data_IF_789081824791
#
_entry.id   IF_789081824791
#
_cell.length_a   1.000
_cell.length_b   1.000
_cell.length_c   1.000
_cell.angle_alpha   90.00
_cell.angle_beta   90.00
_cell.angle_gamma   90.00
#
_symmetry.space_group_name_H-M   'P 1'
#
loop_
_entity.id
_entity.type
_entity.pdbx_description
1 polymer ?
#
# COMPACT_ATOMS: atom_id res chain seq x y z
N UNK A 1 -19.20 -10.31 -20.92
CA UNK A 1 -18.34 -9.76 -21.06
C UNK A 1 -17.45 -10.04 -20.39
N UNK A 2 -16.04 -10.12 -20.60
CA UNK A 2 -15.01 -10.47 -19.60
C UNK A 2 -14.29 -9.04 -19.81
N UNK A 3 -14.06 -8.35 -18.50
CA UNK A 3 -13.34 -7.18 -18.29
C UNK A 3 -12.05 -7.51 -18.26
N UNK A 4 -11.55 -6.99 -19.56
CA UNK A 4 -9.89 -6.89 -19.70
C UNK A 4 -9.59 -5.56 -19.22
N UNK A 5 -9.04 -5.77 -17.50
CA UNK A 5 -8.62 -4.96 -16.86
C UNK A 5 -7.14 -4.85 -17.71
N UNK A 6 -6.41 -3.81 -17.98
CA UNK A 6 -5.61 -3.48 -18.53
C UNK A 6 -4.75 -3.60 -17.05
N UNK A 7 -3.52 -4.49 -17.20
CA UNK A 7 -2.70 -4.96 -16.07
C UNK A 7 -2.30 -2.99 -15.44
N UNK A 8 -2.35 -3.15 -14.56
CA UNK A 8 -1.65 -1.86 -13.63
C UNK A 8 -0.72 -2.18 -13.88
N UNK A 9 0.47 -0.84 -14.55
CA UNK A 9 1.64 -1.31 -14.58
C UNK A 9 2.60 -0.80 -13.47
N UNK A 10 2.30 -1.74 -12.46
CA UNK A 10 2.81 -1.68 -11.26
C UNK A 10 4.28 -2.32 -11.57
N UNK A 11 5.45 -2.11 -11.27
CA UNK A 11 6.59 -2.92 -11.12
C UNK A 11 5.98 -4.13 -10.21
N UNK A 12 6.52 -5.51 -10.49
CA UNK A 12 6.22 -6.19 -9.93
C UNK A 12 6.90 -6.43 -7.86
N UNK A 13 7.69 -5.65 -8.58
CA UNK A 13 8.88 -5.33 -7.28
C UNK A 13 8.33 -4.11 -6.35
N UNK A 14 7.32 -3.40 -6.70
CA UNK A 14 6.51 -2.52 -6.15
C UNK A 14 5.06 -3.71 -5.36
N UNK A 15 4.52 -3.94 -5.49
CA UNK A 15 3.66 -4.98 -5.61
C UNK A 15 4.02 -6.11 -4.42
N UNK A 16 5.24 -6.46 -4.51
CA UNK A 16 5.87 -7.62 -3.95
C UNK A 16 6.20 -7.05 -2.24
N UNK A 17 6.63 -5.82 -2.48
CA UNK A 17 7.07 -4.97 -1.23
C UNK A 17 5.85 -4.81 -0.35
N UNK A 18 4.84 -3.76 -1.28
CA UNK A 18 3.31 -3.76 -0.49
C UNK A 18 2.68 -4.73 0.16
N UNK A 19 3.17 -6.23 -0.57
CA UNK A 19 2.22 -7.19 -0.08
C UNK A 19 3.07 -7.67 1.33
N UNK A 20 4.32 -7.56 1.59
CA UNK A 20 5.36 -7.71 2.56
C UNK A 20 4.82 -7.02 3.32
N UNK A 21 4.94 -5.45 3.07
CA UNK A 21 4.77 -4.40 4.28
C UNK A 21 3.39 -4.52 5.16
N UNK A 22 2.26 -4.66 4.19
CA UNK A 22 0.88 -4.94 4.39
C UNK A 22 1.01 -6.73 5.52
N UNK A 23 1.55 -7.44 5.08
CA UNK A 23 1.96 -8.87 6.15
C UNK A 23 2.72 -8.15 7.68
N UNK A 24 3.56 -7.58 7.14
CA UNK A 24 4.42 -6.49 8.61
C UNK A 24 3.49 -5.65 9.18
N UNK A 25 2.79 -4.88 8.62
CA UNK A 25 1.58 -4.04 9.38
C UNK A 25 0.16 -5.05 10.21
N UNK A 26 0.34 -6.19 10.12
CA UNK A 26 -0.86 -7.18 9.91
C UNK A 26 -0.57 -7.71 11.37
N UNK A 27 0.92 -8.15 11.15
CA UNK A 27 1.62 -9.13 12.20
C UNK A 27 1.72 -8.62 13.40
N UNK A 28 2.27 -6.68 13.22
CA UNK A 28 2.99 -6.04 14.11
C UNK A 28 1.52 -5.19 15.07
N UNK A 29 1.81 -5.77 16.54
CA UNK A 29 0.64 -5.03 17.28
C UNK A 29 0.88 -3.74 17.89
N UNK A 30 2.06 -3.16 17.91
CA UNK A 30 2.36 -2.11 17.82
C UNK A 30 2.12 -0.69 16.95
N UNK A 31 1.55 -0.01 17.98
CA UNK A 31 0.62 1.33 16.92
C UNK A 31 1.87 1.64 16.14
N UNK A 32 2.99 2.52 16.87
CA UNK A 32 4.32 3.01 16.26
C UNK A 32 5.12 2.13 15.44
N UNK A 33 5.17 0.86 15.47
CA UNK A 33 5.39 0.30 14.44
C UNK A 33 4.71 0.02 13.15
N UNK A 34 3.77 -0.08 12.89
CA UNK A 34 2.29 0.05 11.85
C UNK A 34 2.38 1.57 11.44
N UNK A 35 2.90 2.58 12.22
CA UNK A 35 3.36 4.03 11.63
C UNK A 35 4.50 3.67 10.67
N UNK A 36 5.05 2.97 11.21
CA UNK A 36 6.85 2.87 10.51
C UNK A 36 6.50 2.55 9.42
N UNK A 37 5.85 1.10 8.95
CA UNK A 37 5.58 0.80 8.18
C UNK A 37 4.63 0.98 7.46
N UNK A 38 3.74 2.17 7.17
CA UNK A 38 2.92 2.72 6.44
C UNK A 38 3.74 4.18 6.14
N UNK A 39 4.35 4.61 6.70
CA UNK A 39 5.61 5.61 6.53
C UNK A 39 6.40 5.70 5.20
N UNK A 40 7.00 3.99 5.09
CA UNK A 40 7.60 3.37 4.44
C UNK A 40 7.26 2.94 2.74
N UNK A 41 5.71 2.67 3.15
CA UNK A 41 4.84 2.18 2.12
C UNK A 41 4.22 3.52 1.10
N UNK A 42 4.03 4.81 1.88
CA UNK A 42 3.44 5.40 1.53
C UNK A 42 4.34 6.45 0.14
N UNK A 43 5.31 6.41 0.23
CA UNK A 43 6.19 7.14 -1.39
C UNK A 43 5.76 6.04 -2.28
N UNK A 44 5.83 4.89 -2.29
CA UNK A 44 5.91 4.00 -3.27
C UNK A 44 4.19 3.72 -3.94
N UNK A 45 3.99 3.62 -2.99
CA UNK A 45 2.16 3.76 -3.49
C UNK A 45 1.84 5.32 -4.22
N UNK A 46 2.20 6.99 -3.64
CA UNK A 46 2.22 7.79 -4.53
C UNK A 46 3.42 7.81 -5.67
N UNK A 47 4.23 6.89 -6.05
CA UNK A 47 4.73 6.63 -7.27
C UNK A 47 4.09 6.40 -8.39
N UNK A 48 3.00 5.62 -8.08
CA UNK A 48 2.03 4.71 -8.68
C UNK A 48 0.60 5.45 -8.99
N UNK A 49 0.70 6.36 -8.13
CA UNK A 49 -1.03 6.94 -8.13
C UNK A 49 -0.72 8.55 -9.35
N UNK A 50 -2.31 8.71 -9.67
CA UNK A 50 -2.50 9.75 -10.34
C UNK A 50 -2.16 10.94 -9.52
N UNK A 51 -1.24 11.86 -10.48
CA UNK A 51 -0.85 12.63 -9.69
C UNK A 51 -1.85 14.10 -9.40
N UNK A 52 -1.47 14.32 -8.58
CA UNK A 52 -2.73 15.36 -6.87
C UNK A 52 -3.88 14.25 -6.44
N UNK A 53 -3.30 13.25 -5.96
CA UNK A 53 -3.66 12.21 -4.81
C UNK A 53 -2.79 12.58 -4.03
N UNK A 54 -2.92 12.97 -2.52
CA UNK A 54 -2.51 13.74 -1.16
C UNK A 54 -2.51 12.18 -0.47
N UNK A 55 -2.12 11.13 -0.56
CA UNK A 55 -2.11 10.01 0.26
C UNK A 55 -1.81 10.14 1.97
N UNK A 56 -3.10 10.16 2.70
CA UNK A 56 -2.41 10.66 4.32
C UNK A 56 -1.92 8.85 5.06
N UNK A 57 -1.14 9.38 5.95
CA UNK A 57 -0.98 8.30 6.39
C UNK A 57 -1.64 7.48 7.25
N UNK A 58 -3.27 8.17 7.29
CA UNK A 58 -3.84 7.08 8.27
C UNK A 58 -4.45 6.27 6.80
N UNK A 59 -5.02 6.93 5.69
CA UNK A 59 -5.19 6.07 4.89
C UNK A 59 -5.08 4.85 3.65
N UNK A 60 -3.38 5.27 4.01
CA UNK A 60 -2.72 4.20 4.08
C UNK A 60 -3.06 2.73 4.90
N UNK A 61 -2.89 3.34 6.09
CA UNK A 61 -2.93 2.41 7.02
C UNK A 61 -4.93 1.84 6.72
N UNK A 62 -5.18 2.38 6.62
CA UNK A 62 -6.98 1.61 6.73
C UNK A 62 -6.90 1.15 5.10
N UNK A 63 -6.12 1.15 4.22
CA UNK A 63 -5.74 0.43 3.50
C UNK A 63 -5.40 -1.01 3.09
N UNK A 64 -4.53 -1.23 4.70
CA UNK A 64 -4.04 -2.34 4.62
C UNK A 64 -5.02 -2.82 5.26
N UNK A 65 -5.80 -2.01 6.30
CA UNK A 65 -7.17 -2.87 7.19
C UNK A 65 -8.21 -3.33 6.09
N UNK A 66 -8.49 -2.79 5.14
CA UNK A 66 -9.38 -3.28 4.13
C UNK A 66 -9.06 -4.18 3.26
N UNK A 67 -7.46 -4.38 3.03
CA UNK A 67 -7.02 -6.02 2.26
C UNK A 67 -6.46 -6.75 3.38
N UNK A 68 -7.43 -7.08 4.42
CA UNK A 68 -6.93 -8.47 4.95
C UNK A 68 -7.53 -9.69 4.14
#
# INVERSE_FOLDING_TARGET
MPITRKPIDIRPEVARQFAADRRAYHAEQDGSRRDRIAVGTRPMLLEHMPAGIKLRLSEVKELFELMR
#
